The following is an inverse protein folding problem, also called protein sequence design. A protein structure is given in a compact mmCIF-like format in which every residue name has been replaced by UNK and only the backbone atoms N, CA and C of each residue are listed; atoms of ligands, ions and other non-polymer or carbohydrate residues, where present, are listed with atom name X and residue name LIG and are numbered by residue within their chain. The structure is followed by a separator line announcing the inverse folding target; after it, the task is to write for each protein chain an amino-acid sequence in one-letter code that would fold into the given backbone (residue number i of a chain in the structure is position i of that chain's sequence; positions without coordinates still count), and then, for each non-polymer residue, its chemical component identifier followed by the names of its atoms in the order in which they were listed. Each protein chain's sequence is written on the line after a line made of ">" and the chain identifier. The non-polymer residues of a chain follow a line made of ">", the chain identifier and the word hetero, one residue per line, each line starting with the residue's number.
data_IF_532320657854
#
_entry.id   IF_532320657854
#
_cell.length_a   1.000
_cell.length_b   1.000
_cell.length_c   1.000
_cell.angle_alpha   90.00
_cell.angle_beta   90.00
_cell.angle_gamma   90.00
#
_symmetry.space_group_name_H-M   'P 1'
#
loop_
_entity.id
_entity.type
_entity.pdbx_description
1 polymer ?
#
# COMPACT_ATOMS: atom_id res chain seq x y z
N UNK A 1 -28.48 0.55 24.90
CA UNK A 1 -28.24 0.05 23.42
C UNK A 1 -26.82 -0.26 23.76
N UNK A 2 -27.53 -2.03 22.44
CA UNK A 2 -25.94 -2.38 22.31
C UNK A 2 -25.52 -2.59 20.99
N UNK A 3 -24.49 -1.85 20.34
CA UNK A 3 -23.53 -1.58 19.05
C UNK A 3 -23.30 -2.77 18.51
N UNK A 4 -23.88 -3.73 17.96
CA UNK A 4 -22.94 -4.67 17.29
C UNK A 4 -22.32 -4.88 16.00
N UNK A 5 -20.64 -4.83 15.63
CA UNK A 5 -20.42 -4.77 14.63
C UNK A 5 -19.96 -6.05 14.00
N UNK A 6 -20.39 -6.14 12.69
CA UNK A 6 -19.96 -7.41 11.84
C UNK A 6 -18.77 -7.72 11.36
N UNK A 7 -18.35 -8.55 11.31
CA UNK A 7 -16.98 -9.30 10.54
C UNK A 7 -16.68 -8.71 9.19
N UNK A 8 -15.51 -8.67 8.95
CA UNK A 8 -14.57 -7.62 8.07
C UNK A 8 -14.91 -8.46 6.94
N UNK A 9 -15.46 -8.07 5.63
CA UNK A 9 -15.35 -8.47 4.28
C UNK A 9 -14.18 -8.24 3.48
N UNK A 10 -13.83 -9.02 2.53
CA UNK A 10 -12.44 -8.56 1.65
C UNK A 10 -12.44 -7.64 0.99
N UNK A 11 -13.62 -6.69 0.56
CA UNK A 11 -13.85 -5.86 0.34
C UNK A 11 -13.59 -4.37 1.13
N UNK A 12 -13.79 -5.08 2.52
CA UNK A 12 -13.95 -3.74 3.76
C UNK A 12 -12.32 -3.68 4.06
N UNK A 13 -11.74 -4.86 3.81
CA UNK A 13 -10.39 -4.60 4.18
C UNK A 13 -9.41 -3.77 3.12
N UNK A 14 -9.61 -3.94 1.77
CA UNK A 14 -8.96 -3.67 0.73
C UNK A 14 -9.46 -2.25 1.00
N UNK A 15 -10.02 -1.63 1.58
CA UNK A 15 -10.68 -0.47 1.38
C UNK A 15 -9.72 0.40 2.39
N UNK A 16 -9.95 -0.38 3.98
CA UNK A 16 -9.11 -0.16 4.85
C UNK A 16 -7.75 -0.03 4.64
N UNK A 17 -6.68 -1.04 3.61
CA UNK A 17 -5.76 -1.12 3.05
C UNK A 17 -5.45 0.03 2.31
N UNK A 18 -6.56 0.86 1.50
CA UNK A 18 -6.33 2.27 0.51
C UNK A 18 -6.62 3.30 1.54
N UNK A 19 -7.18 3.08 3.09
CA UNK A 19 -6.54 4.60 3.37
C UNK A 19 -5.69 4.45 4.80
N UNK A 20 -5.14 3.29 4.74
CA UNK A 20 -3.85 3.17 5.63
C UNK A 20 -2.47 3.73 4.25
N UNK A 21 -2.91 4.02 3.00
CA UNK A 21 -1.90 3.91 2.14
C UNK A 21 -1.75 5.35 2.15
N UNK A 22 -3.16 5.69 2.09
CA UNK A 22 -3.58 7.22 1.88
C UNK A 22 -2.83 7.69 2.97
N UNK A 23 -3.03 7.49 4.18
CA UNK A 23 -2.11 7.89 5.26
C UNK A 23 -0.98 8.34 5.37
N UNK A 24 0.12 7.60 5.00
CA UNK A 24 1.08 6.94 4.48
C UNK A 24 1.52 7.86 3.35
N UNK A 25 0.98 8.15 2.39
CA UNK A 25 0.96 9.38 1.24
C UNK A 25 1.26 10.51 2.28
N UNK A 26 0.10 11.03 2.67
CA UNK A 26 0.21 12.19 3.57
C UNK A 26 1.50 12.48 4.32
N UNK A 27 2.35 11.51 4.71
CA UNK A 27 3.39 11.70 5.49
C UNK A 27 4.68 11.93 4.16
N UNK A 28 4.59 11.14 3.37
CA UNK A 28 5.11 10.76 2.52
C UNK A 28 5.34 12.01 1.28
N UNK A 29 4.46 12.73 1.22
CA UNK A 29 4.29 13.83 0.43
C UNK A 29 5.31 14.81 0.76
N UNK A 30 5.59 15.14 2.05
CA UNK A 30 6.49 16.18 2.58
C UNK A 30 7.80 16.09 2.12
N UNK A 31 8.16 14.51 1.48
CA UNK A 31 9.51 14.28 0.94
C UNK A 31 9.71 14.35 -0.32
N UNK A 32 8.38 14.56 -1.16
CA UNK A 32 8.16 14.96 -2.89
C UNK A 32 7.57 12.90 -3.30
N UNK A 33 7.34 12.12 -2.00
CA UNK A 33 7.27 10.78 -2.08
C UNK A 33 5.89 10.27 -2.53
N UNK A 34 5.51 9.38 -2.99
CA UNK A 34 4.35 9.40 -3.19
C UNK A 34 4.40 7.49 -3.70
N UNK A 35 3.25 6.80 -2.70
CA UNK A 35 2.98 4.95 -3.15
C UNK A 35 1.81 4.77 -3.59
N UNK A 36 1.92 3.63 -4.57
CA UNK A 36 0.56 2.98 -5.09
C UNK A 36 0.95 1.58 -4.75
N UNK A 37 -0.21 1.11 -4.29
CA UNK A 37 -0.31 -0.37 -4.52
C UNK A 37 -1.12 -1.15 -5.66
N UNK A 38 -0.92 -2.07 -6.52
CA UNK A 38 -1.32 -2.44 -7.07
C UNK A 38 -2.39 -3.48 -6.77
N UNK A 39 -3.55 -4.01 -7.12
CA UNK A 39 -4.59 -4.71 -6.53
C UNK A 39 -3.81 -6.05 -6.07
N UNK A 40 -3.06 -6.51 -6.86
CA UNK A 40 -2.05 -7.81 -6.30
C UNK A 40 -1.16 -7.13 -5.34
N UNK A 41 -1.10 -6.70 -5.07
CA UNK A 41 0.24 -6.40 -3.78
C UNK A 41 -1.08 -6.22 -2.34
N UNK A 42 -2.39 -5.55 -2.83
CA UNK A 42 -3.22 -5.30 -1.80
C UNK A 42 -3.68 -6.83 -1.02
N UNK A 43 -4.02 -7.76 -2.24
CA UNK A 43 -4.81 -8.69 -2.02
C UNK A 43 -3.45 -9.71 -1.14
N UNK A 44 -2.13 -9.77 -1.97
CA UNK A 44 -1.11 -10.74 -0.89
C UNK A 44 -1.19 -9.88 0.51
N UNK A 45 -1.35 -8.48 0.36
CA UNK A 45 -1.22 -7.85 2.18
C UNK A 45 -2.04 -8.71 3.06
N UNK A 46 -3.77 -8.79 2.51
CA UNK A 46 -4.49 -9.09 2.96
C UNK A 46 -4.62 -10.89 3.36
N UNK A 47 -3.98 -10.89 2.14
CA UNK A 47 -3.59 -12.91 2.06
C UNK A 47 -3.31 -13.48 3.43
N UNK A 48 -1.73 -12.43 3.30
CA UNK A 48 -0.58 -12.96 4.22
C UNK A 48 -0.99 -12.32 5.41
N UNK A 49 -1.82 -11.66 6.20
CA UNK A 49 -2.25 -11.31 7.53
C UNK A 49 -3.37 -11.04 8.09
N UNK A 50 -4.49 -11.26 7.40
CA UNK A 50 -5.64 -11.28 7.51
C UNK A 50 -6.71 -12.47 7.07
N UNK A 51 -5.68 -13.68 7.17
CA UNK A 51 -5.87 -15.04 7.18
C UNK A 51 -6.73 -15.75 8.48
N UNK A 52 -6.56 -15.19 9.49
CA UNK A 52 -7.07 -15.20 10.42
C UNK A 52 -7.89 -13.71 11.04
N UNK A 53 -9.58 -13.82 10.58
CA UNK A 53 -10.52 -12.59 10.56
C UNK A 53 -10.78 -12.35 12.04
N UNK A 54 -10.95 -13.56 12.69
CA UNK A 54 -11.12 -12.98 14.26
C UNK A 54 -10.23 -11.94 15.10
N UNK A 55 -9.00 -11.29 13.89
CA UNK A 55 -8.02 -9.97 14.49
C UNK A 55 -8.82 -8.69 13.70
N UNK A 56 -9.47 -8.66 13.17
CA UNK A 56 -10.00 -7.34 12.33
C UNK A 56 -8.94 -7.42 11.33
N UNK A 57 -8.82 -6.02 11.07
CA UNK A 57 -7.73 -4.97 10.21
C UNK A 57 -7.05 -5.02 11.21
N UNK A 58 -6.86 -4.92 12.33
CA UNK A 58 -5.54 -4.42 13.09
C UNK A 58 -4.16 -5.03 12.64
N UNK A 59 -4.16 -6.39 12.20
CA UNK A 59 -3.18 -6.68 11.48
C UNK A 59 -2.50 -6.00 10.22
N UNK A 60 -3.28 -5.73 9.65
CA UNK A 60 -3.14 -4.59 8.18
C UNK A 60 -2.30 -3.64 8.56
N UNK A 61 -2.35 -2.74 9.61
CA UNK A 61 -1.24 -1.57 9.94
C UNK A 61 -0.06 -2.42 10.32
N UNK A 62 0.59 -3.21 10.57
CA UNK A 62 1.34 -3.57 11.17
C UNK A 62 2.18 -4.02 9.58
N UNK A 63 1.24 -4.59 9.07
CA UNK A 63 1.78 -5.52 7.70
C UNK A 63 2.52 -4.24 6.95
N UNK A 64 1.39 -3.65 6.75
CA UNK A 64 1.76 -2.43 5.58
C UNK A 64 3.18 -1.48 6.40
N UNK A 65 3.21 -1.68 7.80
CA UNK A 65 4.86 -0.99 8.27
C UNK A 65 5.52 -1.54 7.94
N UNK A 66 5.49 -3.03 8.06
CA UNK A 66 6.55 -3.96 7.97
C UNK A 66 7.30 -4.01 6.08
N UNK A 67 5.88 -4.18 5.55
CA UNK A 67 6.46 -4.63 4.10
C UNK A 67 5.76 -3.62 2.85
N UNK A 68 5.92 -2.53 3.77
CA UNK A 68 5.60 -1.36 2.99
C UNK A 68 6.52 -0.13 2.86
N UNK A 69 6.51 -0.18 4.24
CA UNK A 69 7.23 1.25 5.04
C UNK A 69 8.57 1.29 5.04
N UNK A 70 8.63 0.06 5.62
CA UNK A 70 10.49 -0.29 6.13
C UNK A 70 10.89 -0.61 4.90
N UNK A 71 10.46 -1.33 3.49
CA UNK A 71 11.03 -2.16 3.04
C UNK A 71 11.51 -0.96 1.35
N UNK A 72 10.36 0.10 1.52
CA UNK A 72 10.36 1.57 1.35
C UNK A 72 11.79 2.12 1.42
N UNK A 73 11.73 1.95 2.65
CA UNK A 73 12.82 3.07 3.45
C UNK A 73 14.16 2.74 3.30
N UNK A 74 14.35 1.09 3.53
CA UNK A 74 15.31 0.58 3.04
C UNK A 74 16.07 0.74 1.76
N UNK A 75 15.17 0.50 0.53
CA UNK A 75 15.31 0.90 -1.03
C UNK A 75 15.42 2.12 -1.20
N UNK A 76 15.16 3.34 -0.50
CA UNK A 76 15.65 5.16 -0.60
C UNK A 76 17.13 5.00 -0.06
N UNK A 77 17.19 4.40 1.44
CA UNK A 77 18.80 4.71 1.89
C UNK A 77 19.89 3.88 0.77
N UNK A 78 19.31 2.60 0.29
CA UNK A 78 20.00 1.66 -0.59
C UNK A 78 20.14 2.74 -1.99
N UNK A 79 19.39 3.78 -2.33
CA UNK A 79 19.43 4.63 -3.72
C UNK A 79 18.91 3.84 -4.74
N UNK A 80 18.33 2.88 -4.40
CA UNK A 80 17.74 1.89 -5.41
C UNK A 80 15.91 2.62 -5.95
N UNK A 81 15.89 3.63 -5.25
CA UNK A 81 14.59 4.39 -5.23
C UNK A 81 14.90 6.28 -5.40
N UNK A 82 14.63 7.21 -6.01
CA UNK A 82 14.75 8.23 -6.11
C UNK A 82 13.84 9.73 -5.26
N UNK A 83 13.90 10.13 -4.32
CA UNK A 83 13.23 11.06 -3.78
C UNK A 83 12.20 11.46 -3.86
N UNK A 84 12.56 12.07 -5.46
CA UNK A 84 11.23 12.94 -5.78
C UNK A 84 10.53 11.59 -7.35
N UNK A 85 9.75 11.10 -6.72
CA UNK A 85 9.27 9.64 -7.47
C UNK A 85 7.98 9.02 -6.93
N UNK A 86 6.82 8.91 -7.87
CA UNK A 86 5.75 7.88 -7.47
C UNK A 86 6.13 6.86 -7.47
N UNK A 87 6.04 5.73 -7.14
CA UNK A 87 6.56 4.33 -6.47
C UNK A 87 5.82 3.12 -6.33
N UNK A 88 5.47 2.63 -7.13
CA UNK A 88 4.04 1.59 -7.44
C UNK A 88 4.83 0.59 -6.83
N UNK A 89 4.27 -0.17 -6.00
CA UNK A 89 3.92 -1.93 -5.06
C UNK A 89 3.16 -2.62 -5.56
N UNK A 90 3.96 -3.84 -6.18
CA UNK A 90 3.55 -4.50 -6.63
C UNK A 90 3.79 -6.34 -6.01
N UNK A 91 2.95 -7.23 -6.63
CA UNK A 91 3.50 -8.45 -5.86
C UNK A 91 4.18 -9.02 -6.95
N UNK A 92 5.71 -10.11 -6.43
CA UNK A 92 5.95 -10.40 -7.27
C UNK A 92 6.63 -11.43 -6.77
N UNK A 93 7.14 -12.76 -7.04
CA UNK A 93 7.59 -14.43 -6.49
C UNK A 93 7.40 -14.01 -5.05
N UNK A 94 5.90 -13.48 -4.59
CA UNK A 94 5.53 -14.02 -3.04
C UNK A 94 5.96 -13.23 -2.40
N UNK A 95 6.63 -11.68 -2.74
CA UNK A 95 6.84 -10.62 -2.31
C UNK A 95 6.50 -9.30 -2.34
N UNK A 96 6.70 -8.39 -2.02
CA UNK A 96 6.07 -6.77 -2.08
C UNK A 96 7.73 -6.33 -3.26
N UNK A 97 7.66 -5.87 -3.99
CA UNK A 97 8.62 -5.06 -4.96
C UNK A 97 7.80 -3.84 -5.38
N UNK A 98 8.87 -3.16 -5.59
CA UNK A 98 9.07 -1.37 -5.46
C UNK A 98 9.43 -1.40 -6.56
N UNK A 99 8.69 -0.30 -7.81
CA UNK A 99 9.17 0.30 -8.60
C UNK A 99 9.14 1.84 -9.15
N UNK A 100 10.19 2.49 -9.42
CA UNK A 100 9.63 3.87 -9.52
C UNK A 100 8.72 4.23 -10.96
N UNK A 101 8.45 5.06 -11.00
CA UNK A 101 7.09 5.21 -12.33
C UNK A 101 7.40 7.07 -12.14
N UNK A 102 7.95 7.50 -13.62
CA UNK A 102 7.83 8.42 -13.58
C UNK A 102 6.58 9.29 -13.37
N UNK A 103 6.22 10.72 -13.07
CA UNK A 103 5.56 11.05 -13.26
C UNK A 103 4.77 11.84 -14.29
N UNK A 104 5.64 12.16 -15.87
CA UNK A 104 4.96 11.65 -16.84
C UNK A 104 4.00 10.71 -17.51
N UNK A 105 4.52 9.32 -17.59
CA UNK A 105 4.03 8.45 -17.38
C UNK A 105 2.59 8.23 -16.77
N UNK A 106 2.41 8.57 -15.43
CA UNK A 106 1.20 8.51 -14.33
C UNK A 106 0.11 9.48 -14.85
N UNK A 107 0.50 10.96 -15.56
CA UNK A 107 0.23 11.76 -16.09
C UNK A 107 -0.86 11.08 -17.31
N UNK A 108 0.04 10.53 -18.31
CA UNK A 108 -0.72 10.18 -19.48
C UNK A 108 -1.82 9.21 -18.63
N UNK A 109 -1.20 7.95 -17.88
CA UNK A 109 -2.34 6.56 -17.61
C UNK A 109 -3.79 7.19 -17.11
N UNK A 110 -3.44 8.33 -16.07
CA UNK A 110 -5.04 9.26 -15.48
C UNK A 110 -5.42 9.93 -16.55
N UNK A 111 -5.19 10.56 -17.41
CA UNK A 111 -6.02 11.10 -18.46
C UNK A 111 -6.45 10.38 -19.43
N UNK A 112 -5.64 9.24 -20.32
CA UNK A 112 -6.62 8.19 -21.40
C UNK A 112 -7.13 7.36 -20.60
N UNK A 113 -7.98 7.29 -19.23
CA UNK A 113 -8.93 6.63 -18.77
C UNK A 113 -10.05 7.67 -18.51
N UNK A 114 -9.89 8.96 -18.52
CA UNK A 114 -10.89 10.08 -18.38
C UNK A 114 -11.64 10.10 -19.58
#
# INVERSE_FOLDING_TARGET
>A
EIIIFDELADADLRQIVDLQIGKLNEILEKRTLQIRLTEEAQSWLIEKTCGDRSYGARPLKRALQKYVEDELSEALIQGEISEESIIEVFCENDKLAFRAIRLEEFEKEFFEKA
#
